data_IF_959025887417
#
_entry.id   IF_959025887417
#
_cell.length_a   1.000
_cell.length_b   1.000
_cell.length_c   1.000
_cell.angle_alpha   90.00
_cell.angle_beta   90.00
_cell.angle_gamma   90.00
#
_symmetry.space_group_name_H-M   'P 1'
#
loop_
_entity.id
_entity.type
_entity.pdbx_description
1 polymer ?
#
# COMPACT_ATOMS: atom_id res chain seq x y z
N UNK A 1 18.85 -0.79 -16.78
CA UNK A 1 18.14 -1.33 -15.61
C UNK A 1 16.82 -1.15 -15.88
N UNK A 2 16.18 -2.56 -16.65
CA UNK A 2 14.90 -2.82 -17.09
C UNK A 2 13.73 -2.43 -15.89
N UNK A 3 12.58 -1.57 -15.34
CA UNK A 3 11.64 -2.07 -14.99
C UNK A 3 10.90 -3.27 -14.91
N UNK A 4 10.87 -3.97 -13.70
CA UNK A 4 9.70 -4.86 -13.75
C UNK A 4 8.36 -4.63 -13.28
N UNK A 5 7.37 -5.47 -13.26
CA UNK A 5 6.10 -5.36 -12.81
C UNK A 5 6.08 -6.14 -11.27
N UNK A 6 5.28 -6.06 -10.00
CA UNK A 6 5.65 -5.93 -8.91
C UNK A 6 4.99 -7.76 -9.19
N UNK A 7 5.88 -8.11 -8.13
CA UNK A 7 5.70 -10.01 -8.25
C UNK A 7 4.56 -9.88 -6.73
N UNK A 8 4.17 -11.02 -6.92
CA UNK A 8 2.52 -11.60 -5.51
C UNK A 8 3.65 -11.29 -4.39
N UNK A 9 4.21 -11.69 -4.15
CA UNK A 9 5.18 -11.44 -3.26
C UNK A 9 5.49 -9.71 -2.51
N UNK A 10 5.83 -8.78 -3.55
CA UNK A 10 5.48 -7.37 -2.92
C UNK A 10 4.14 -7.02 -3.19
N UNK A 11 2.99 -7.49 -3.65
CA UNK A 11 1.87 -7.14 -3.26
C UNK A 11 1.15 -7.93 -2.19
N UNK A 12 1.98 -8.87 -1.69
CA UNK A 12 1.54 -9.75 -0.32
C UNK A 12 1.92 -8.83 1.16
N UNK A 13 2.62 -7.82 1.14
CA UNK A 13 3.36 -6.79 2.21
C UNK A 13 2.89 -5.76 2.06
N UNK A 14 3.19 -4.66 3.17
CA UNK A 14 2.64 -3.41 2.79
C UNK A 14 3.65 -2.86 2.34
N UNK A 15 3.63 -1.57 1.49
CA UNK A 15 4.73 -0.97 0.60
C UNK A 15 4.22 0.31 -0.25
N UNK A 16 4.60 0.16 -1.33
CA UNK A 16 3.95 1.55 -2.12
C UNK A 16 4.11 2.87 -1.45
N UNK A 17 5.27 2.96 -1.26
CA UNK A 17 6.02 3.93 -0.01
C UNK A 17 7.08 4.53 -0.44
N UNK A 18 8.27 3.51 -1.57
CA UNK A 18 9.76 4.26 -1.83
C UNK A 18 9.37 4.18 -3.18
N UNK A 19 10.26 5.31 -4.08
CA UNK A 19 10.72 5.59 -5.31
C UNK A 19 11.80 4.27 -5.65
N UNK A 20 12.49 4.10 -5.33
CA UNK A 20 13.14 2.62 -5.65
C UNK A 20 12.02 1.11 -5.59
N UNK A 21 10.97 1.23 -5.64
CA UNK A 21 10.53 0.35 -6.37
C UNK A 21 10.81 -0.01 -7.55
N UNK A 22 11.10 -0.98 -7.71
CA UNK A 22 11.28 -1.67 -9.23
C UNK A 22 10.45 -1.55 -10.31
N UNK A 23 9.00 -1.80 -9.93
CA UNK A 23 8.07 -1.45 -10.50
C UNK A 23 8.03 -0.13 -11.37
N UNK A 24 8.14 0.99 -10.17
CA UNK A 24 7.87 2.55 -10.41
C UNK A 24 8.70 3.15 -11.87
N UNK A 25 8.27 3.74 -12.85
CA UNK A 25 9.04 4.23 -13.95
C UNK A 25 8.90 5.76 -13.79
N UNK A 26 8.08 6.38 -12.63
CA UNK A 26 8.38 7.64 -12.50
C UNK A 26 7.36 8.16 -10.92
N UNK A 27 8.25 8.91 -10.39
CA UNK A 27 7.46 9.23 -8.95
C UNK A 27 8.37 10.59 -8.60
N UNK A 28 7.80 10.77 -7.25
CA UNK A 28 8.49 12.32 -6.60
C UNK A 28 8.47 11.74 -5.63
N UNK A 29 10.01 11.70 -5.15
CA UNK A 29 10.76 11.49 -4.07
C UNK A 29 10.49 12.50 -2.68
N UNK A 30 9.73 11.74 -1.93
CA UNK A 30 9.46 12.94 -0.79
C UNK A 30 10.53 13.34 0.50
N UNK A 31 11.35 14.03 0.61
CA UNK A 31 12.20 13.88 1.79
C UNK A 31 11.66 14.30 3.04
N UNK A 32 12.58 13.44 4.16
CA UNK A 32 12.45 14.27 5.40
C UNK A 32 12.47 15.47 5.87
N UNK A 33 13.48 16.40 5.19
CA UNK A 33 13.18 17.89 4.90
C UNK A 33 12.15 18.64 4.45
N UNK A 34 11.41 18.01 3.52
CA UNK A 34 10.08 18.42 3.55
C UNK A 34 9.29 18.52 4.47
N UNK A 35 9.14 17.23 5.12
CA UNK A 35 7.86 16.60 6.25
C UNK A 35 8.60 17.50 7.32
N UNK A 36 9.48 17.71 8.24
CA UNK A 36 10.20 17.52 9.40
C UNK A 36 9.73 19.38 9.92
N UNK A 37 9.51 20.14 8.63
CA UNK A 37 9.40 21.67 9.17
C UNK A 37 7.87 22.04 9.37
N UNK A 38 7.49 21.05 9.56
CA UNK A 38 5.86 21.47 9.98
C UNK A 38 5.05 20.90 11.46
N UNK A 39 6.02 19.76 11.89
CA UNK A 39 4.84 19.01 12.63
C UNK A 39 4.14 17.95 11.90
N UNK A 40 2.38 17.73 11.74
CA UNK A 40 1.63 17.14 10.90
C UNK A 40 1.75 17.82 9.54
N UNK A 41 3.28 17.86 8.57
CA UNK A 41 3.13 18.08 7.47
C UNK A 41 1.80 18.07 6.58
N UNK A 42 1.25 18.73 6.13
CA UNK A 42 0.06 18.45 5.82
C UNK A 42 0.23 18.17 4.11
N UNK A 43 1.18 18.03 3.53
CA UNK A 43 0.53 18.29 2.05
C UNK A 43 2.32 17.62 1.64
N UNK A 44 2.90 17.14 2.29
CA UNK A 44 3.94 16.38 1.46
C UNK A 44 3.51 14.60 1.03
N UNK A 45 2.94 13.88 1.40
CA UNK A 45 2.51 12.21 0.79
C UNK A 45 1.17 12.48 1.01
N UNK A 46 0.09 12.17 -0.43
CA UNK A 46 -0.97 11.80 -0.10
C UNK A 46 -0.96 10.19 -0.21
N UNK A 47 0.09 9.48 -0.06
CA UNK A 47 0.37 7.95 0.08
C UNK A 47 0.33 7.75 1.19
N UNK A 48 0.69 8.49 2.34
CA UNK A 48 0.85 8.21 3.77
C UNK A 48 -0.62 8.73 4.26
N UNK A 49 -1.30 9.24 3.77
CA UNK A 49 -2.95 9.54 4.00
C UNK A 49 -3.62 7.94 3.79
N UNK A 50 -3.10 6.92 3.18
CA UNK A 50 -3.49 6.24 3.26
C UNK A 50 -2.86 5.31 3.79
N UNK A 51 -1.90 5.03 4.38
CA UNK A 51 -1.29 3.85 5.21
C UNK A 51 -2.00 3.35 6.66
N UNK A 52 -2.14 2.58 7.10
CA UNK A 52 -2.78 1.90 8.01
C UNK A 52 -2.05 1.70 8.96
N UNK A 53 -0.59 1.90 8.74
CA UNK A 53 0.49 1.53 9.86
C UNK A 53 1.38 3.02 10.04
N UNK A 54 0.92 3.95 9.80
CA UNK A 54 1.44 5.39 10.34
C UNK A 54 0.77 6.52 10.29
N UNK A 55 1.27 7.06 9.29
CA UNK A 55 0.31 8.45 9.48
C UNK A 55 -0.90 8.94 9.31
N UNK A 56 -1.76 7.97 8.57
CA UNK A 56 -3.20 8.04 8.98
C UNK A 56 -3.89 7.44 10.17
N UNK A 57 -3.23 6.23 10.41
CA UNK A 57 -3.64 6.11 11.99
C UNK A 57 -3.03 6.63 12.88
N UNK A 58 -2.13 7.75 12.74
CA UNK A 58 -1.99 8.34 14.22
C UNK A 58 -2.93 9.50 14.20
N UNK A 59 -3.31 10.58 12.77
CA UNK A 59 -4.49 10.88 12.97
C UNK A 59 -5.84 10.52 12.42
N UNK A 60 -6.17 9.11 13.14
CA UNK A 60 -7.33 8.81 13.30
C UNK A 60 -8.09 8.62 11.90
N UNK A 61 -7.36 8.71 11.15
CA UNK A 61 -8.41 8.37 9.39
C UNK A 61 -7.88 7.20 8.46
N UNK A 62 -8.47 5.97 9.26
CA UNK A 62 -8.50 5.08 8.88
C UNK A 62 -9.01 4.56 7.59
N UNK A 63 -8.73 4.61 6.23
CA UNK A 63 -8.95 4.15 4.96
C UNK A 63 -9.78 2.42 5.46
N UNK A 64 -11.17 2.48 5.02
CA UNK A 64 -11.14 0.77 5.27
C UNK A 64 -12.36 0.66 3.89
N UNK A 65 -12.34 -0.42 3.35
CA UNK A 65 -13.03 -1.12 2.18
C UNK A 65 -14.54 -1.22 2.70
N UNK A 66 -15.49 -0.96 2.13
CA UNK A 66 -17.01 -1.62 2.26
C UNK A 66 -16.91 -2.95 2.52
N UNK A 67 -17.52 -4.03 3.44
CA UNK A 67 -17.82 -4.96 3.39
C UNK A 67 -18.20 -5.58 2.56
N UNK A 68 -19.26 -5.58 1.99
CA UNK A 68 -19.92 -6.21 0.62
C UNK A 68 -18.96 -5.78 -0.60
N UNK A 69 -17.80 -5.03 -0.88
CA UNK A 69 -16.86 -5.57 -1.77
C UNK A 69 -15.56 -5.94 -1.41
N UNK A 70 -15.29 -5.82 -0.05
CA UNK A 70 -14.43 -6.76 0.40
C UNK A 70 -14.71 -8.60 0.08
N UNK A 71 -16.41 -8.94 0.35
CA UNK A 71 -16.46 -10.14 0.69
C UNK A 71 -16.66 -10.86 -1.23
N UNK A 72 -16.72 -9.85 -2.36
CA UNK A 72 -16.56 -9.75 -3.50
C UNK A 72 -15.08 -10.29 -3.96
N UNK A 73 -14.18 -9.82 -3.32
CA UNK A 73 -12.84 -10.36 -3.39
C UNK A 73 -12.20 -11.86 -3.66
N UNK A 74 -12.32 -12.41 -4.53
CA UNK A 74 -11.83 -14.13 -4.45
C UNK A 74 -10.46 -14.17 -3.73
N UNK A 75 -10.46 -14.84 -2.75
CA UNK A 75 -9.78 -15.60 -1.39
C UNK A 75 -8.25 -15.87 -2.57
N UNK A 76 -8.59 -16.23 -4.09
CA UNK A 76 -7.05 -16.47 -4.67
C UNK A 76 -6.56 -14.94 -5.16
N UNK A 77 -7.30 -14.33 -4.41
CA UNK A 77 -6.63 -12.62 -5.27
C UNK A 77 -5.74 -11.95 -4.21
N UNK A 78 -4.73 -11.93 -4.47
CA UNK A 78 -3.45 -11.27 -3.52
C UNK A 78 -4.04 -10.07 -2.95
N UNK A 79 -4.50 -9.17 -3.53
CA UNK A 79 -5.76 -7.64 -2.96
C UNK A 79 -6.50 -8.11 -2.17
N UNK A 80 -7.02 -9.00 -1.70
CA UNK A 80 -8.00 -9.01 -0.72
C UNK A 80 -7.12 -8.92 0.77
N UNK A 81 -5.71 -9.75 0.63
CA UNK A 81 -4.54 -9.41 1.89
C UNK A 81 -4.40 -7.52 2.18
N UNK A 82 -4.58 -6.73 1.21
CA UNK A 82 -4.68 -5.09 1.28
C UNK A 82 -5.66 -4.92 2.11
N UNK A 83 -6.32 -5.95 2.70
CA UNK A 83 -7.24 -5.06 3.71
C UNK A 83 -7.33 -6.38 4.98
N UNK A 84 -7.98 -5.91 6.16
CA UNK A 84 -8.10 -6.44 7.12
C UNK A 84 -9.46 -7.26 7.20
N UNK A 85 -9.83 -8.09 7.65
CA UNK A 85 -10.91 -8.67 7.82
C UNK A 85 -11.81 -8.55 9.13
N UNK A 86 -13.06 -8.61 9.49
CA UNK A 86 -14.14 -8.15 10.88
C UNK A 86 -13.29 -8.94 11.69
N UNK A 87 -12.01 -9.71 11.83
CA UNK A 87 -11.39 -9.96 13.17
C UNK A 87 -10.19 -9.28 13.03
N UNK A 88 -9.73 -8.22 12.34
CA UNK A 88 -8.55 -7.92 12.45
C UNK A 88 -7.21 -8.91 11.79
N UNK A 89 -7.82 -10.04 10.50
CA UNK A 89 -6.89 -10.73 9.79
C UNK A 89 -6.82 -9.99 8.65
N UNK A 90 -5.36 -10.31 7.99
CA UNK A 90 -5.15 -10.65 6.96
C UNK A 90 -4.96 -11.73 6.18
N UNK A 91 -5.32 -12.00 4.83
CA UNK A 91 -4.58 -13.46 4.15
C UNK A 91 -3.36 -13.61 3.81
N UNK A 92 -2.71 -12.42 3.93
CA UNK A 92 -1.31 -11.97 3.49
C UNK A 92 0.02 -11.99 4.77
N UNK A 93 -1.15 -12.37 5.78
CA UNK A 93 -0.66 -12.31 7.15
C UNK A 93 0.66 -13.18 7.53
N UNK A 94 0.62 -14.42 7.42
CA UNK A 94 1.67 -15.25 7.35
C UNK A 94 3.41 -14.24 7.26
N UNK A 95 3.07 -13.81 6.11
CA UNK A 95 5.03 -13.00 6.00
C UNK A 95 4.29 -11.10 6.13
N UNK A 96 3.84 -11.22 7.11
CA UNK A 96 3.86 -9.89 6.86
C UNK A 96 3.94 -9.71 8.43
N UNK A 97 4.97 -8.93 8.85
CA UNK A 97 5.69 -8.13 10.38
C UNK A 97 5.28 -6.78 10.20
N UNK A 98 4.64 -6.39 11.44
CA UNK A 98 4.42 -5.08 11.96
C UNK A 98 3.97 -4.82 12.74
N UNK A 99 4.57 -3.32 13.49
CA UNK A 99 5.02 -3.01 14.90
C UNK A 99 5.74 -4.09 15.48
N UNK A 100 6.73 -5.17 15.06
CA UNK A 100 7.37 -6.13 15.64
C UNK A 100 6.61 -7.25 15.81
N UNK A 101 5.23 -6.98 15.87
CA UNK A 101 4.34 -8.44 16.03
C UNK A 101 4.09 -9.09 14.10
N UNK A 102 3.05 -10.27 13.94
CA UNK A 102 3.47 -10.54 13.10
C UNK A 102 1.96 -11.75 12.96
N UNK A 103 1.32 -11.30 12.14
CA UNK A 103 0.22 -11.71 11.62
C UNK A 103 -1.29 -11.48 12.55
N UNK A 104 -1.62 -12.76 13.26
CA UNK A 104 -2.95 -12.76 14.01
C UNK A 104 -3.00 -11.48 15.75
N UNK A 105 -1.41 -11.11 15.50
CA UNK A 105 -1.18 -10.77 16.76
C UNK A 105 -0.93 -8.92 16.38
N UNK A 106 -1.12 -8.80 15.30
CA UNK A 106 -1.39 -7.46 15.11
C UNK A 106 -2.91 -6.46 15.20
N UNK A 107 -3.32 -6.37 16.64
CA UNK A 107 -4.77 -6.03 16.30
C UNK A 107 -4.47 -4.41 17.13
N UNK A 108 -3.37 -3.76 16.87
CA UNK A 108 -2.94 -2.00 17.09
C UNK A 108 -1.55 -1.51 16.61
N UNK A 109 -1.53 -1.04 16.28
CA UNK A 109 -0.19 -0.09 16.16
C UNK A 109 0.48 0.31 17.38
N UNK A 110 1.72 0.34 17.49
CA UNK A 110 2.51 0.87 18.60
C UNK A 110 3.31 2.43 17.62
N UNK A 111 3.33 3.50 17.78
CA UNK A 111 3.61 4.80 17.04
C UNK A 111 4.80 4.62 18.28
N UNK A 112 5.41 5.60 17.14
CA UNK A 112 7.21 6.29 17.18
C UNK A 112 7.14 6.72 19.27
N UNK A 113 6.11 7.40 19.33
CA UNK A 113 5.72 7.58 20.94
C UNK A 113 5.32 6.59 22.03
N UNK A 114 5.63 5.57 21.12
CA UNK A 114 4.97 4.41 22.03
C UNK A 114 3.43 4.24 22.39
N UNK A 115 2.93 5.42 22.04
CA UNK A 115 0.95 5.02 21.84
C UNK A 115 0.63 3.98 21.43
N UNK A 116 -0.39 3.76 21.58
CA UNK A 116 -0.92 2.53 20.53
C UNK A 116 -2.28 2.91 19.71
N UNK A 117 -2.63 2.96 18.33
CA UNK A 117 -4.07 2.94 17.74
C UNK A 117 -3.89 1.49 17.22
N UNK A 118 -5.66 1.21 18.02
CA UNK A 118 -6.15 0.20 16.95
C UNK A 118 -7.29 0.32 16.20
N UNK A 119 -7.18 -0.43 15.41
CA UNK A 119 -6.97 -0.48 13.77
C UNK A 119 -9.41 -0.86 13.44
N UNK A 120 -9.94 -0.09 13.03
CA UNK A 120 -11.22 -1.05 12.44
C UNK A 120 -10.85 -1.75 11.75
N UNK A 121 -11.74 -2.65 12.00
CA UNK A 121 -11.91 -3.84 10.86
C UNK A 121 -12.20 -3.17 9.37
N UNK A 122 -11.47 -3.81 8.41
CA UNK A 122 -11.38 -3.58 6.74
C UNK A 122 -10.32 -2.55 6.96
N UNK A 123 -9.32 -2.25 7.91
CA UNK A 123 -8.73 -1.53 7.29
C UNK A 123 -7.70 -1.75 6.86
N UNK A 124 -7.05 -0.54 5.52
CA UNK A 124 -6.21 -0.86 4.27
C UNK A 124 -5.16 -1.00 5.15
N UNK A 125 -3.91 -2.14 4.68
CA UNK A 125 -2.72 -2.10 5.13
C UNK A 125 -1.99 -2.35 3.83
N UNK A 126 -2.21 -1.99 2.57
CA UNK A 126 -1.53 -2.29 1.65
C UNK A 126 -0.19 -0.90 1.58
N UNK A 127 -0.79 0.20 2.15
CA UNK A 127 0.64 1.34 2.09
C UNK A 127 1.13 1.08 3.43
N UNK A 128 2.73 0.97 3.09
CA UNK A 128 3.34 1.02 4.32
C UNK A 128 3.87 2.61 4.80
N UNK A 129 5.05 2.52 5.59
CA UNK A 129 5.58 4.01 5.97
C UNK A 129 7.44 3.75 5.09
N UNK A 130 7.57 4.35 4.47
CA UNK A 130 9.07 4.68 3.93
C UNK A 130 9.80 4.40 5.21
N UNK A 131 9.67 5.20 6.25
CA UNK A 131 10.40 5.60 7.55
C UNK A 131 10.33 4.53 8.66
N UNK A 132 9.63 3.57 7.85
CA UNK A 132 9.71 2.15 8.39
C UNK A 132 8.13 2.45 9.13
N UNK A 133 7.35 0.74 9.95
CA UNK A 133 6.12 0.40 10.42
C UNK A 133 6.33 1.69 11.48
N UNK A 134 4.76 2.39 11.52
CA UNK A 134 4.77 3.32 13.20
C UNK A 134 4.94 4.40 12.80
N UNK A 135 6.11 4.71 11.58
CA UNK A 135 6.28 6.10 11.27
C UNK A 135 5.10 7.41 11.40
N UNK A 136 5.21 8.36 11.99
CA UNK A 136 3.90 9.26 11.94
C UNK A 136 4.68 10.20 11.08
N UNK A 137 5.73 10.26 10.31
CA UNK A 137 6.25 10.97 8.91
C UNK A 137 4.95 11.06 7.50
N UNK A 138 4.71 11.86 7.09
CA UNK A 138 4.15 12.17 6.29
C UNK A 138 5.04 12.35 4.92
N UNK A 139 5.82 10.69 4.68
CA UNK A 139 7.24 11.43 3.64
C UNK A 139 7.09 9.56 2.79
N UNK A 140 5.91 8.88 2.61
CA UNK A 140 5.63 8.34 1.18
C UNK A 140 6.19 9.12 -0.11
N UNK A 141 6.94 8.27 -0.84
CA UNK A 141 6.70 9.11 -2.03
C UNK A 141 5.57 9.22 -3.10
N UNK A 142 5.74 9.18 -3.81
CA UNK A 142 4.12 9.56 -4.94
C UNK A 142 5.05 8.80 -6.21
N UNK A 143 3.99 7.53 -6.51
CA UNK A 143 4.36 7.09 -7.42
C UNK A 143 3.08 7.70 -8.58
N UNK A 144 3.68 8.12 -9.83
CA UNK A 144 3.19 8.56 -10.82
C UNK A 144 2.85 8.22 -12.37
N UNK A 145 4.14 7.06 -12.37
CA UNK A 145 3.87 5.98 -13.35
C UNK A 145 4.30 4.42 -13.02
N UNK A 146 3.39 3.64 -13.40
CA UNK A 146 3.94 2.18 -12.99
C UNK A 146 3.95 1.28 -13.98
N UNK A 147 4.80 0.69 -14.05
CA UNK A 147 5.11 -0.30 -15.16
C UNK A 147 3.98 -1.19 -15.40
N UNK A 148 2.74 -1.32 -14.75
CA UNK A 148 1.75 -2.36 -15.01
C UNK A 148 0.53 -1.60 -15.96
N UNK A 149 1.08 -0.14 -15.29
CA UNK A 149 -0.29 0.76 -16.05
C UNK A 149 0.71 0.91 -17.82
N UNK A 150 1.59 0.71 -18.22
CA UNK A 150 2.17 0.58 -19.01
C UNK A 150 1.54 -0.85 -20.09
N UNK A 151 1.69 -1.63 -19.23
CA UNK A 151 1.06 -3.75 -19.54
C UNK A 151 -0.08 -2.85 -19.68
N UNK A 152 -1.02 -2.47 -19.39
CA UNK A 152 -2.73 -2.87 -19.15
C UNK A 152 -3.02 -1.34 -20.51
N UNK A 153 -1.79 -0.45 -20.67
CA UNK A 153 -2.26 0.43 -22.38
C UNK A 153 -1.92 -0.57 -23.11
N UNK A 154 -0.54 -1.19 -22.94
CA UNK A 154 -0.71 -2.27 -24.31
C UNK A 154 -1.86 -2.96 -24.73
N UNK A 155 -2.10 -3.77 -23.62
CA UNK A 155 -3.01 -4.81 -23.47
C UNK A 155 -4.31 -4.18 -24.44
N UNK A 156 -4.62 -2.77 -23.93
CA UNK A 156 -6.07 -2.39 -24.17
C UNK A 156 -5.86 -1.79 -25.70
N UNK A 157 -4.59 -1.18 -26.20
CA UNK A 157 -4.45 -1.34 -27.52
C UNK A 157 -4.55 -2.24 -28.32
N UNK A 158 -3.90 -3.62 -28.14
CA UNK A 158 -3.73 -4.53 -28.80
C UNK A 158 -5.58 -5.11 -28.94
N UNK A 159 -5.98 -5.17 -27.85
CA UNK A 159 -7.46 -5.30 -28.10
C UNK A 159 -8.40 -5.05 -28.87
N UNK A 160 -8.58 -3.13 -28.92
CA UNK A 160 -9.08 -2.33 -29.53
C UNK A 160 -8.07 -2.25 -31.04
N UNK A 161 -7.13 -2.87 -31.57
CA UNK A 161 -6.74 -2.83 -32.85
C UNK A 161 -7.63 -4.24 -33.18
N UNK A 162 -8.09 -5.26 -32.71
CA UNK A 162 -8.82 -6.26 -33.38
C UNK A 162 -7.71 -7.66 -33.16
N UNK A 163 -6.59 -7.38 -31.82
CA UNK A 163 -5.73 -8.48 -31.80
C UNK A 163 -5.78 -9.46 -30.46
N UNK A 164 -7.01 -9.34 -29.88
CA UNK A 164 -7.19 -10.17 -28.55
C UNK A 164 -6.38 -10.90 -28.01
N UNK A 165 -6.27 -12.13 -29.22
CA UNK A 165 -5.13 -12.93 -28.77
C UNK A 165 -3.82 -12.75 -28.37
N UNK A 166 -2.93 -11.26 -28.80
CA UNK A 166 -2.33 -11.06 -27.92
C UNK A 166 -2.12 -10.57 -27.23
N UNK A 167 -3.63 -9.64 -26.87
CA UNK A 167 -3.85 -8.59 -25.32
C UNK A 167 -3.64 -9.47 -24.30
N UNK A 168 -4.22 -10.87 -24.75
CA UNK A 168 -4.03 -11.71 -23.34
C UNK A 168 -3.08 -12.60 -22.98
N UNK A 169 -1.52 -12.36 -23.99
CA UNK A 169 -0.32 -12.92 -23.49
C UNK A 169 0.61 -11.40 -23.13
N UNK A 170 0.26 -10.11 -22.76
CA UNK A 170 0.47 -9.44 -22.15
C UNK A 170 0.71 -8.87 -21.06
#
# INVERSE_FOLDING_TARGET
QGFTPASIADESVPGFDDIEAGNWIWGIDITDAQVSSSGYATSASWASSFSGDGYAAACGANMCINNLLYDKIPATDVRKGWWLDENLHSPNWANLTWGGAKGDEIASLILDDGSKVGFPAYTNIKFGMKSGIGSTLNNNDWPLMRVEEMILIQAEGLAKSGNEAKAKQV
#
